data_IF_811865215267
#
_entry.id   IF_811865215267
#
_cell.length_a   1.000
_cell.length_b   1.000
_cell.length_c   1.000
_cell.angle_alpha   90.00
_cell.angle_beta   90.00
_cell.angle_gamma   90.00
#
_symmetry.space_group_name_H-M   'P 1'
#
loop_
_entity.id
_entity.type
_entity.pdbx_description
1 polymer ?
#
# COMPACT_ATOMS: atom_id res chain seq x y z
N UNK A 1 -15.19 12.74 -17.11
CA UNK A 1 -13.53 12.73 -17.01
C UNK A 1 -14.11 11.48 -16.60
N UNK A 2 -12.74 10.18 -17.66
CA UNK A 2 -12.55 9.25 -17.03
C UNK A 2 -11.46 9.02 -16.02
N UNK A 3 -11.49 8.65 -14.70
CA UNK A 3 -10.83 8.56 -13.91
C UNK A 3 -9.60 7.43 -14.59
N UNK A 4 -8.50 7.86 -15.21
CA UNK A 4 -7.02 7.14 -15.71
C UNK A 4 -6.67 6.22 -14.57
N UNK A 5 -7.35 5.22 -14.32
CA UNK A 5 -6.89 4.13 -13.63
C UNK A 5 -5.49 3.83 -13.75
N UNK A 6 -4.53 4.30 -13.43
CA UNK A 6 -2.98 4.05 -13.72
C UNK A 6 -3.03 2.75 -12.99
N UNK A 7 -2.46 1.10 -13.91
CA UNK A 7 -2.34 0.06 -12.88
C UNK A 7 -0.89 0.37 -12.94
N UNK A 8 -0.40 0.86 -11.75
CA UNK A 8 0.78 1.04 -11.48
C UNK A 8 0.86 -0.66 -10.36
N UNK A 9 2.05 -1.25 -11.44
CA UNK A 9 2.46 -2.63 -11.08
C UNK A 9 3.43 -2.38 -9.73
N UNK A 10 3.69 -3.16 -8.43
CA UNK A 10 4.99 -2.90 -7.77
C UNK A 10 5.85 -3.12 -8.90
N UNK A 11 6.85 -2.87 -8.21
CA UNK A 11 8.35 -3.52 -8.89
C UNK A 11 8.12 -4.96 -8.04
N UNK A 12 9.62 -5.48 -8.50
CA UNK A 12 9.93 -6.83 -8.16
C UNK A 12 10.30 -6.67 -6.71
N UNK A 13 11.31 -6.25 -6.64
CA UNK A 13 12.07 -5.80 -5.25
C UNK A 13 11.05 -5.71 -4.07
N UNK A 14 9.94 -4.48 -4.55
CA UNK A 14 8.34 -4.67 -3.20
C UNK A 14 7.84 -6.00 -2.62
N UNK A 15 7.99 -6.94 -4.20
CA UNK A 15 7.20 -8.43 -3.94
C UNK A 15 7.62 -9.06 -2.80
N UNK A 16 9.16 -9.04 -3.57
CA UNK A 16 10.46 -10.21 -2.90
C UNK A 16 10.58 -9.59 -1.27
N UNK A 17 10.36 -8.40 -1.09
CA UNK A 17 10.69 -7.67 0.47
C UNK A 17 9.25 -7.79 0.95
N UNK A 18 7.78 -7.74 0.17
CA UNK A 18 6.80 -7.93 1.44
C UNK A 18 6.63 -9.59 1.66
N UNK A 19 7.37 -10.37 0.70
CA UNK A 19 7.29 -12.09 1.01
C UNK A 19 7.96 -12.11 2.11
N UNK A 20 9.30 -11.55 2.61
CA UNK A 20 9.70 -12.40 3.39
C UNK A 20 10.04 -11.55 4.67
N UNK A 21 9.01 -9.93 4.60
CA UNK A 21 9.05 -9.05 5.87
C UNK A 21 7.82 -8.49 5.98
N UNK A 22 6.82 -8.74 5.32
CA UNK A 22 5.54 -7.97 5.62
C UNK A 22 4.15 -8.84 6.10
N UNK A 23 3.83 -8.30 7.20
CA UNK A 23 3.62 -9.05 8.45
C UNK A 23 1.61 -9.08 8.27
N UNK A 24 1.80 -7.79 7.56
CA UNK A 24 0.29 -7.54 6.96
C UNK A 24 -0.25 -8.38 5.70
N UNK A 25 0.66 -8.87 4.60
CA UNK A 25 0.23 -9.53 3.52
C UNK A 25 0.52 -11.22 3.41
N UNK A 26 -0.05 -11.98 3.30
CA UNK A 26 0.02 -13.61 2.69
C UNK A 26 0.14 -13.74 1.61
N UNK A 27 0.75 -14.58 1.27
CA UNK A 27 1.63 -15.17 -0.50
C UNK A 27 1.59 -14.07 -1.21
N UNK A 28 2.26 -13.16 -1.31
CA UNK A 28 2.21 -11.91 -2.04
C UNK A 28 2.39 -11.97 -3.21
N UNK A 29 2.93 -12.90 -3.93
CA UNK A 29 3.40 -13.36 -5.64
C UNK A 29 2.40 -13.93 -6.63
N UNK A 30 1.71 -14.26 -5.57
CA UNK A 30 0.70 -14.69 -6.79
C UNK A 30 -1.24 -14.49 -6.06
N UNK A 31 -0.60 -13.14 -5.80
CA UNK A 31 -1.95 -12.01 -5.29
C UNK A 31 -1.89 -10.62 -6.61
N UNK A 32 -3.09 -9.85 -6.52
CA UNK A 32 -3.38 -9.31 -7.64
C UNK A 32 -2.99 -8.00 -6.16
N UNK A 33 -1.81 -6.95 -7.02
CA UNK A 33 -2.03 -5.75 -6.33
C UNK A 33 -2.48 -4.34 -6.52
N UNK A 34 -2.85 -3.79 -5.90
CA UNK A 34 -3.67 -2.28 -6.11
C UNK A 34 -3.42 -1.17 -5.17
N UNK A 35 -2.90 -0.36 -6.11
CA UNK A 35 -2.29 1.11 -5.68
C UNK A 35 -3.02 1.96 -5.20
N UNK A 36 -3.30 2.16 -4.40
CA UNK A 36 -3.70 3.59 -3.24
C UNK A 36 -3.09 5.04 -3.76
N UNK A 37 -4.23 5.67 -4.57
CA UNK A 37 -3.71 6.76 -5.00
C UNK A 37 -4.00 7.86 -3.70
N UNK A 38 -4.53 7.42 -2.54
CA UNK A 38 -4.94 8.87 -1.75
C UNK A 38 -3.13 9.08 -0.69
N UNK A 39 -3.01 10.11 -0.30
CA UNK A 39 -2.50 10.38 0.83
C UNK A 39 -2.77 9.72 2.06
N UNK A 40 -2.26 9.25 2.96
CA UNK A 40 -2.12 8.85 3.74
C UNK A 40 -2.74 10.36 4.83
N UNK A 41 -3.44 10.41 5.89
CA UNK A 41 -4.21 11.12 6.53
C UNK A 41 -2.92 12.18 6.80
N UNK A 42 -2.81 13.12 7.28
CA UNK A 42 -1.96 14.27 7.98
C UNK A 42 -0.84 13.42 9.19
N UNK A 43 0.30 13.23 9.16
CA UNK A 43 1.09 13.05 10.19
C UNK A 43 1.55 11.00 9.86
N UNK A 44 1.00 10.62 8.60
CA UNK A 44 2.06 9.30 8.40
C UNK A 44 1.27 8.33 9.02
N UNK A 45 0.20 8.02 9.23
CA UNK A 45 -0.44 7.04 10.38
C UNK A 45 0.11 5.88 10.19
N UNK A 46 0.66 5.26 11.49
CA UNK A 46 1.57 3.72 11.47
C UNK A 46 0.36 2.72 10.45
N UNK A 47 -1.16 3.00 11.21
CA UNK A 47 -2.23 2.18 10.28
C UNK A 47 -3.04 3.35 9.85
N UNK A 48 -3.25 2.77 8.38
CA UNK A 48 -4.01 3.55 7.71
C UNK A 48 -5.43 2.51 7.01
N UNK A 49 -6.94 3.02 7.19
CA UNK A 49 -7.45 1.76 6.40
C UNK A 49 -8.21 2.68 5.58
N UNK A 50 -8.11 1.84 4.57
CA UNK A 50 -8.93 1.91 3.11
C UNK A 50 -10.16 0.73 2.43
N UNK A 51 -10.74 1.19 1.38
CA UNK A 51 -12.17 0.23 1.26
C UNK A 51 -11.82 -0.42 -0.07
N UNK A 52 -12.21 -1.60 -0.08
CA UNK A 52 -11.80 -2.48 -0.88
C UNK A 52 -13.23 -2.44 -1.75
N UNK A 53 -13.38 -2.21 -2.71
CA UNK A 53 -14.86 -2.26 -3.97
C UNK A 53 -14.86 -3.85 -4.09
N UNK A 54 -14.70 -4.82 -3.13
CA UNK A 54 -14.66 -6.25 -3.82
C UNK A 54 -16.63 -6.78 -3.49
N UNK A 55 -17.21 -7.41 -3.76
CA UNK A 55 -18.14 -7.66 -3.50
C UNK A 55 -18.87 -7.74 -2.31
N UNK A 56 -17.72 -8.03 -1.10
CA UNK A 56 -18.04 -7.37 0.12
C UNK A 56 -17.41 -6.38 1.02
N UNK A 57 -17.33 -5.24 0.50
CA UNK A 57 -17.19 -3.72 0.70
C UNK A 57 -16.19 -3.89 2.27
N UNK A 58 -15.08 -4.49 1.61
CA UNK A 58 -14.18 -4.64 3.12
C UNK A 58 -13.42 -3.63 3.50
N UNK A 59 -13.22 -3.13 4.80
CA UNK A 59 -11.94 -2.55 4.96
C UNK A 59 -10.95 -2.95 5.12
N UNK A 60 -9.87 -2.45 4.49
CA UNK A 60 -8.33 -3.01 4.22
C UNK A 60 -7.73 -1.70 5.22
N UNK A 61 -7.03 -2.98 6.21
CA UNK A 61 -6.04 -1.60 7.41
C UNK A 61 -4.87 -2.07 6.26
N UNK A 62 -3.70 -0.65 5.72
CA UNK A 62 -3.15 -1.05 5.87
C UNK A 62 -1.41 -0.15 7.16
N UNK A 63 -0.47 -0.95 6.58
CA UNK A 63 0.28 -0.82 7.76
C UNK A 63 1.83 -0.15 7.42
N UNK A 64 2.20 1.26 7.60
CA UNK A 64 3.22 1.83 7.41
C UNK A 64 4.67 0.78 7.90
N UNK A 65 5.72 0.77 6.68
CA UNK A 65 6.69 0.10 6.89
C UNK A 65 8.25 0.89 6.30
N UNK A 66 8.72 1.47 7.46
CA UNK A 66 10.13 2.41 6.59
C UNK A 66 10.80 1.73 5.93
N UNK A 67 10.63 2.28 4.38
CA UNK A 67 12.10 2.13 3.58
C UNK A 67 13.79 2.01 3.68
N UNK A 68 14.12 1.68 2.76
CA UNK A 68 15.89 1.59 2.91
C UNK A 68 16.41 3.03 3.70
N UNK A 69 15.82 3.71 2.62
CA UNK A 69 16.44 5.39 2.93
C UNK A 69 16.13 5.80 4.46
N UNK A 70 15.15 5.07 4.69
CA UNK A 70 14.18 6.08 6.23
C UNK A 70 13.64 7.22 5.98
N UNK A 71 13.87 7.88 4.51
CA UNK A 71 12.41 9.15 4.33
C UNK A 71 11.54 8.57 3.60
N UNK A 72 10.92 7.62 3.16
CA UNK A 72 9.84 7.08 2.38
C UNK A 72 9.15 5.98 3.29
N UNK A 73 8.02 6.08 3.51
CA UNK A 73 7.31 4.89 3.81
C UNK A 73 6.52 4.05 2.55
N UNK A 74 6.07 2.53 2.89
CA UNK A 74 6.04 2.02 2.22
C UNK A 74 4.20 1.58 3.21
N UNK A 75 3.31 1.63 2.18
CA UNK A 75 2.07 1.22 3.17
C UNK A 75 1.51 -0.12 2.31
N UNK A 76 1.36 -1.34 3.35
CA UNK A 76 0.73 -2.45 3.05
C UNK A 76 -0.13 -2.90 3.57
N UNK A 77 -1.31 -3.44 3.00
CA UNK A 77 -2.26 -4.11 3.69
C UNK A 77 -2.92 -5.42 2.74
N UNK A 78 -3.79 -5.91 2.84
CA UNK A 78 -4.85 -7.56 1.95
C UNK A 78 -6.15 -7.24 2.47
N UNK A 79 -7.34 -7.39 1.44
CA UNK A 79 -8.41 -7.65 1.63
C UNK A 79 -8.36 -9.00 2.30
N UNK A 80 -9.64 -9.39 3.14
CA UNK A 80 -9.16 -10.75 3.88
C UNK A 80 -10.60 -11.45 3.32
N UNK A 81 -11.14 -10.67 2.13
CA UNK A 81 -12.63 -11.19 1.36
C UNK A 81 -12.18 -11.83 -0.10
N UNK A 82 -11.05 -10.41 -0.68
CA UNK A 82 -10.83 -10.82 -1.92
C UNK A 82 -9.29 -11.31 -2.74
N UNK A 83 -8.63 -10.80 -0.63
CA UNK A 83 -7.12 -11.23 -1.27
C UNK A 83 -5.98 -10.49 -1.46
N UNK A 84 -6.57 -9.47 -2.76
CA UNK A 84 -6.12 -7.96 -3.00
C UNK A 84 -5.41 -7.61 -2.30
N UNK A 85 -4.16 -7.13 -2.45
CA UNK A 85 -3.15 -6.30 -1.79
C UNK A 85 -3.22 -4.92 -2.12
N UNK A 86 -3.26 -4.19 -1.48
CA UNK A 86 -3.16 -2.24 -0.84
C UNK A 86 -1.88 -1.93 -0.56
N UNK A 87 -1.30 -1.03 -1.37
CA UNK A 87 -0.07 -0.35 -1.49
C UNK A 87 0.04 0.73 -1.68
N UNK A 88 0.63 1.92 -1.21
CA UNK A 88 0.98 3.09 -1.50
C UNK A 88 2.47 3.26 -0.84
N UNK A 89 3.11 4.77 -1.33
CA UNK A 89 4.62 4.76 -1.07
C UNK A 89 4.29 6.47 -0.83
N UNK A 90 4.79 6.99 0.36
CA UNK A 90 4.59 8.41 0.60
C UNK A 90 6.21 9.13 0.71
N UNK A 91 6.64 10.26 0.80
CA UNK A 91 7.58 10.55 1.14
C UNK A 91 7.25 11.52 2.13
N UNK A 92 8.47 11.68 2.83
CA UNK A 92 8.51 12.39 4.22
C UNK A 92 8.39 14.02 3.67
N UNK A 93 7.04 14.45 4.24
CA UNK A 93 6.89 15.94 3.99
C UNK A 93 8.22 17.25 3.98
N UNK A 94 9.60 16.38 4.66
CA UNK A 94 10.43 17.07 4.85
C UNK A 94 11.01 17.89 3.08
N UNK A 95 10.89 16.91 2.07
CA UNK A 95 11.57 17.78 1.03
C UNK A 95 10.50 18.60 0.20
N UNK A 96 9.19 18.52 0.04
CA UNK A 96 8.30 20.27 -0.42
C UNK A 96 8.70 21.41 -0.36
N UNK A 97 9.39 21.30 1.21
CA UNK A 97 10.18 22.78 1.04
C UNK A 97 11.40 22.85 1.21
N UNK A 98 12.36 22.31 0.41
CA UNK A 98 13.66 22.17 -0.10
C UNK A 98 14.09 23.19 -1.33
#
# INVERSE_FOLDING_TARGET
MENVTIKIQPNYDLVEWAEKSAVAIAYPKDRAWYFVDCHPPNGQPINWDCTCYCSSHSNVRLRRYTTQNEQNYCYLGQCRSCQKIFWNYTKTEEQING
#
